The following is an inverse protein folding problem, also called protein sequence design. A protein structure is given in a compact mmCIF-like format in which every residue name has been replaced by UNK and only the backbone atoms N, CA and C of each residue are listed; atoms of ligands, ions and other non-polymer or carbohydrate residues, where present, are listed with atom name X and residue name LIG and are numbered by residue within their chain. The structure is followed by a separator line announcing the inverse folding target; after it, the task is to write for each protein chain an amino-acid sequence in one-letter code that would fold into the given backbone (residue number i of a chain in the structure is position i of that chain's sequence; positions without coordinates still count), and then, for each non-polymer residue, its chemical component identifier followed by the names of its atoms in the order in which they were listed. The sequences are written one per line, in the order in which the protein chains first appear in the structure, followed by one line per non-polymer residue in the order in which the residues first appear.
data_IF_297159489693
#
_entry.id   IF_297159489693
#
_cell.length_a   1.000
_cell.length_b   1.000
_cell.length_c   1.000
_cell.angle_alpha   90.00
_cell.angle_beta   90.00
_cell.angle_gamma   90.00
#
_symmetry.space_group_name_H-M   'P 1'
#
loop_
_entity.id
_entity.type
_entity.pdbx_description
1 polymer ?
#
# COMPACT_ATOMS: atom_id res chain seq x y z
N UNK A 1 -8.67 12.56 1.91
CA UNK A 1 -7.05 11.53 2.32
C UNK A 1 -6.32 13.17 2.34
N UNK A 2 -5.86 13.34 1.35
CA UNK A 2 -5.06 14.47 1.68
C UNK A 2 -4.88 15.80 1.78
N UNK A 3 -6.22 16.22 2.26
CA UNK A 3 -6.48 17.49 3.06
C UNK A 3 -6.42 16.65 4.76
N UNK A 4 -6.23 15.14 4.77
CA UNK A 4 -6.09 14.79 5.98
C UNK A 4 -4.55 14.61 6.66
N UNK A 5 -3.85 14.11 5.50
CA UNK A 5 -2.92 13.35 5.48
C UNK A 5 -1.60 14.44 5.03
N UNK A 6 -1.77 15.04 3.77
CA UNK A 6 -0.54 15.89 3.56
C UNK A 6 -0.32 15.00 2.91
N UNK A 7 -0.39 13.61 2.21
CA UNK A 7 0.35 13.06 1.14
C UNK A 7 -0.25 12.68 0.00
N UNK A 8 0.73 12.97 -1.18
CA UNK A 8 0.47 12.79 -2.56
C UNK A 8 -0.74 14.00 -3.66
N UNK A 9 -0.99 13.44 -4.42
CA UNK A 9 -2.06 14.79 -5.06
C UNK A 9 -3.34 13.55 -5.26
N UNK A 10 -4.60 14.29 -5.09
CA UNK A 10 -5.88 13.99 -4.63
C UNK A 10 -6.11 13.49 -6.62
N UNK A 11 -5.79 13.77 -7.54
CA UNK A 11 -6.06 12.90 -8.92
C UNK A 11 -5.55 11.57 -8.95
N UNK A 12 -4.43 11.31 -8.24
CA UNK A 12 -3.96 10.12 -8.12
C UNK A 12 -4.61 9.57 -6.90
N UNK A 13 -4.97 9.83 -6.02
CA UNK A 13 -6.07 8.98 -5.01
C UNK A 13 -6.82 8.81 -5.38
N UNK A 14 -7.75 9.18 -6.40
CA UNK A 14 -8.77 8.85 -7.38
C UNK A 14 -8.54 7.55 -8.11
N UNK A 15 -7.59 7.76 -8.58
CA UNK A 15 -6.95 6.55 -9.65
C UNK A 15 -6.47 5.32 -8.44
N UNK A 16 -6.19 5.23 -7.55
CA UNK A 16 -5.49 4.40 -6.48
C UNK A 16 -7.20 3.73 -5.88
N UNK A 17 -8.32 5.02 -5.72
CA UNK A 17 -9.43 4.51 -5.54
C UNK A 17 -10.17 3.54 -6.42
N UNK A 18 -10.10 3.55 -7.46
CA UNK A 18 -10.48 3.48 -8.61
C UNK A 18 -9.08 1.58 -8.71
N UNK A 19 -8.71 1.50 -8.46
CA UNK A 19 -7.46 0.45 -8.60
C UNK A 19 -7.87 -0.26 -7.58
N UNK A 20 -8.29 0.48 -6.10
CA UNK A 20 -8.70 -0.49 -4.81
C UNK A 20 -10.08 -0.96 -4.59
N UNK A 21 -11.31 -0.14 -5.96
CA UNK A 21 -12.35 -0.91 -5.91
C UNK A 21 -12.53 -1.73 -7.44
N UNK A 22 -12.60 -0.90 -8.09
CA UNK A 22 -13.24 -1.34 -9.86
C UNK A 22 -12.55 -2.36 -9.99
N UNK A 23 -11.09 -1.92 -10.32
CA UNK A 23 -10.14 -2.86 -10.78
C UNK A 23 -9.72 -4.43 -10.24
N UNK A 24 -10.11 -3.80 -8.46
CA UNK A 24 -9.67 -5.52 -7.73
C UNK A 24 -10.93 -5.85 -8.07
N UNK A 25 -11.42 -5.36 -8.26
CA UNK A 25 -13.12 -6.90 -8.18
C UNK A 25 -13.12 -7.14 -9.59
N UNK A 26 -12.92 -6.26 -10.77
CA UNK A 26 -12.52 -6.89 -12.16
C UNK A 26 -11.71 -8.11 -12.17
N UNK A 27 -10.53 -7.82 -11.24
CA UNK A 27 -9.51 -9.12 -11.35
C UNK A 27 -10.06 -10.28 -10.09
N UNK A 28 -10.58 -10.40 -9.20
CA UNK A 28 -11.27 -11.00 -8.47
C UNK A 28 -12.51 -11.60 -8.45
N UNK A 29 -13.49 -11.00 -9.15
CA UNK A 29 -15.11 -10.97 -8.95
C UNK A 29 -15.08 -12.88 -9.58
N UNK A 30 -14.38 -13.51 -10.82
CA UNK A 30 -14.92 -14.82 -11.20
C UNK A 30 -14.07 -15.91 -10.57
N UNK A 31 -13.12 -15.63 -9.56
CA UNK A 31 -12.06 -16.18 -8.71
C UNK A 31 -12.62 -17.10 -7.70
N UNK A 32 -12.95 -18.31 -7.65
CA UNK A 32 -13.46 -19.21 -6.44
C UNK A 32 -12.68 -18.82 -5.64
N UNK A 33 -13.72 -18.19 -4.54
CA UNK A 33 -12.78 -17.95 -2.81
C UNK A 33 -13.48 -19.03 -1.90
N UNK A 34 -14.85 -19.63 -2.27
CA UNK A 34 -15.76 -20.39 -1.05
C UNK A 34 -16.15 -21.34 -2.21
N UNK A 35 -15.92 -23.00 -1.41
CA UNK A 35 -16.32 -24.15 -1.92
C UNK A 35 -15.18 -24.71 -2.66
N UNK A 36 -15.86 -25.68 -3.94
CA UNK A 36 -14.32 -26.70 -4.68
C UNK A 36 -13.91 -25.60 -5.44
N UNK A 37 -12.45 -25.25 -4.95
CA UNK A 37 -11.76 -24.35 -5.99
C UNK A 37 -11.14 -25.26 -6.82
N UNK A 38 -10.27 -26.82 -7.03
CA UNK A 38 -10.04 -28.24 -7.73
C UNK A 38 -10.07 -29.48 -7.17
N UNK A 39 -10.67 -29.97 -7.99
CA UNK A 39 -10.60 -31.47 -7.66
C UNK A 39 -9.55 -32.17 -8.65
N UNK A 40 -8.57 -33.00 -8.49
CA UNK A 40 -8.03 -33.67 -8.93
C UNK A 40 -7.93 -35.14 -8.82
N UNK A 41 -8.88 -35.40 -9.50
CA UNK A 41 -9.50 -36.84 -9.83
C UNK A 41 -8.53 -38.01 -9.72
N UNK A 42 -7.36 -37.82 -10.57
CA UNK A 42 -6.41 -38.98 -10.76
C UNK A 42 -5.32 -39.15 -9.34
N UNK A 43 -5.12 -38.11 -8.59
CA UNK A 43 -4.90 -38.00 -7.38
C UNK A 43 -5.73 -37.87 -5.89
N UNK A 44 -7.09 -37.97 -6.12
CA UNK A 44 -7.83 -38.29 -5.17
C UNK A 44 -8.08 -36.96 -4.50
N UNK A 45 -7.09 -35.84 -4.96
CA UNK A 45 -7.68 -35.03 -4.26
C UNK A 45 -8.57 -33.48 -4.47
N UNK A 46 -9.29 -33.16 -3.32
CA UNK A 46 -10.43 -31.51 -3.58
C UNK A 46 -9.58 -30.60 -2.33
N UNK A 47 -9.77 -29.75 -3.21
CA UNK A 47 -8.95 -28.48 -2.65
C UNK A 47 -10.34 -27.76 -2.35
N UNK A 48 -10.52 -27.09 -1.15
CA UNK A 48 -12.02 -26.92 -0.83
C UNK A 48 -11.55 -25.18 0.13
N UNK A 49 -11.79 -24.09 -0.55
CA UNK A 49 -12.11 -22.79 -0.34
C UNK A 49 -13.05 -22.48 0.71
N UNK A 50 -12.27 -21.92 2.07
CA UNK A 50 -13.55 -22.16 3.25
C UNK A 50 -13.32 -20.42 4.14
N UNK A 51 -14.19 -19.86 4.36
CA UNK A 51 -13.56 -18.86 4.78
C UNK A 51 -12.85 -18.84 6.32
N UNK A 52 -12.42 -17.51 6.84
CA UNK A 52 -11.43 -17.73 7.57
C UNK A 52 -12.45 -16.93 8.81
N UNK A 53 -13.39 -16.45 8.25
CA UNK A 53 -13.71 -15.50 9.28
C UNK A 53 -13.91 -14.56 9.91
N UNK A 54 -12.92 -13.78 10.67
CA UNK A 54 -13.02 -12.28 10.79
C UNK A 54 -11.23 -12.04 10.36
N UNK A 55 -11.46 -11.12 9.36
CA UNK A 55 -10.47 -10.48 8.84
C UNK A 55 -9.93 -8.97 9.60
N UNK A 56 -8.58 -9.37 10.03
CA UNK A 56 -8.53 -7.75 11.13
C UNK A 56 -7.45 -7.01 9.72
N UNK A 57 -7.92 -5.78 9.68
CA UNK A 57 -7.09 -4.86 8.64
C UNK A 57 -6.38 -3.78 9.08
N UNK A 58 -5.13 -3.61 9.17
CA UNK A 58 -4.51 -2.26 9.41
C UNK A 58 -4.27 -1.45 8.22
N UNK A 59 -4.76 0.09 8.12
CA UNK A 59 -4.77 0.74 7.28
C UNK A 59 -3.32 1.70 7.03
N UNK A 60 -2.89 2.06 6.48
CA UNK A 60 -1.79 3.03 6.30
C UNK A 60 -2.41 4.06 5.77
N UNK A 61 -1.48 5.39 6.52
CA UNK A 61 -2.04 6.96 6.17
C UNK A 61 -1.92 7.02 4.49
N UNK A 62 -0.76 6.23 3.90
CA UNK A 62 -0.01 6.58 2.81
C UNK A 62 -1.64 6.66 1.24
N UNK A 63 -1.89 5.57 1.46
CA UNK A 63 -2.98 5.03 0.97
C UNK A 63 -4.44 4.23 1.88
N UNK A 64 -4.92 5.48 2.52
CA UNK A 64 -6.22 4.86 3.12
C UNK A 64 -6.97 4.80 3.10
N UNK A 65 -7.95 5.32 1.93
CA UNK A 65 -9.08 5.22 1.04
C UNK A 65 -9.76 4.14 0.63
N UNK A 66 -7.88 4.12 -0.48
CA UNK A 66 -8.32 2.47 -1.11
C UNK A 66 -7.56 1.40 -0.69
N UNK A 67 -6.86 1.12 0.25
CA UNK A 67 -6.75 0.23 0.96
C UNK A 67 -8.12 0.01 2.04
N UNK A 68 -9.21 0.29 2.14
CA UNK A 68 -10.13 -0.03 2.58
C UNK A 68 -10.90 -0.62 1.83
N UNK A 69 -11.16 0.03 0.69
CA UNK A 69 -11.84 -0.62 -0.15
C UNK A 69 -11.44 -1.90 -0.91
N UNK A 70 -10.13 -1.57 -1.11
CA UNK A 70 -9.55 -3.40 -1.59
C UNK A 70 -9.18 -4.16 -0.18
N UNK A 71 -9.23 -4.37 0.77
CA UNK A 71 -9.28 -5.12 1.82
C UNK A 71 -10.53 -5.53 2.18
N UNK A 72 -11.78 -4.92 1.87
CA UNK A 72 -13.24 -5.38 2.21
C UNK A 72 -13.07 -6.10 1.18
N UNK A 73 -13.23 -5.66 -0.15
CA UNK A 73 -14.05 -6.35 -1.71
C UNK A 73 -12.91 -7.87 -1.23
N UNK A 74 -11.45 -8.27 -1.13
CA UNK A 74 -11.47 -9.23 -1.07
C UNK A 74 -11.05 -10.41 0.11
N UNK A 75 -12.40 -9.76 1.36
CA UNK A 75 -12.53 -10.21 2.72
C UNK A 75 -13.86 -10.89 2.48
N UNK A 76 -14.35 -9.78 1.97
CA UNK A 76 -16.12 -10.11 1.86
C UNK A 76 -16.33 -11.04 0.69
N UNK A 77 -15.97 -10.99 -0.53
CA UNK A 77 -15.40 -11.74 -1.42
C UNK A 77 -14.63 -13.12 -1.29
N UNK A 78 -14.40 -13.40 -0.44
CA UNK A 78 -13.83 -14.71 0.42
C UNK A 78 -14.76 -15.17 1.57
N UNK A 79 -16.20 -14.44 1.72
CA UNK A 79 -17.32 -14.86 2.92
C UNK A 79 -16.41 -14.75 4.16
N UNK A 80 -15.92 -13.33 5.04
CA UNK A 80 -15.23 -13.34 5.61
C UNK A 80 -15.81 -11.46 6.16
N UNK A 81 -16.05 -11.44 7.37
CA UNK A 81 -16.13 -9.86 8.09
C UNK A 81 -14.64 -9.16 7.99
N UNK A 82 -14.95 -8.16 8.46
CA UNK A 82 -13.54 -7.38 8.39
C UNK A 82 -13.91 -6.28 9.26
N UNK A 83 -12.65 -6.45 10.34
CA UNK A 83 -12.78 -5.18 11.31
C UNK A 83 -11.20 -4.37 10.75
N UNK A 84 -11.60 -3.25 10.63
CA UNK A 84 -10.90 -1.75 10.02
C UNK A 84 -10.18 -1.18 11.68
N UNK A 85 -8.65 -1.33 11.33
CA UNK A 85 -8.52 -0.29 12.14
C UNK A 85 -7.47 0.82 11.76
N UNK A 86 -7.51 1.87 11.54
CA UNK A 86 -7.35 3.42 10.79
C UNK A 86 -6.03 3.73 11.45
N UNK A 87 -4.81 4.55 10.67
CA UNK A 87 -3.94 5.16 10.96
C UNK A 87 -4.26 5.79 11.95
N UNK A 88 -3.81 6.83 12.77
CA UNK A 88 -4.45 7.80 13.07
C UNK A 88 -4.32 9.24 11.99
N UNK A 89 -3.25 9.15 11.40
CA UNK A 89 -3.44 10.50 10.63
C UNK A 89 -4.23 10.65 9.46
N UNK A 90 -4.72 9.30 9.44
CA UNK A 90 -5.87 9.39 8.25
C UNK A 90 -7.41 8.61 8.70
N UNK A 91 -7.49 8.53 10.06
CA UNK A 91 -8.93 8.26 10.71
C UNK A 91 -9.84 8.61 10.18
N UNK A 92 -10.13 10.51 9.76
CA UNK A 92 -11.10 10.30 9.23
C UNK A 92 -11.97 10.47 7.60
N UNK A 93 -10.98 10.16 6.59
CA UNK A 93 -10.82 9.52 5.39
C UNK A 93 -11.36 8.06 5.34
N UNK A 94 -10.85 7.57 6.21
CA UNK A 94 -10.54 6.17 6.48
C UNK A 94 -12.32 5.91 7.11
N UNK A 95 -12.78 6.21 8.03
CA UNK A 95 -14.02 5.98 8.87
C UNK A 95 -15.44 6.64 7.84
N UNK A 96 -15.04 7.35 7.05
CA UNK A 96 -16.03 7.98 6.12
C UNK A 96 -15.82 6.84 5.35
N UNK A 97 -15.07 6.04 4.64
CA UNK A 97 -14.49 5.56 3.25
C UNK A 97 -15.67 4.21 3.94
N UNK A 98 -15.35 3.50 5.26
CA UNK A 98 -16.30 2.40 6.07
C UNK A 98 -17.48 2.81 6.25
N UNK A 99 -17.89 3.97 6.28
CA UNK A 99 -19.61 4.39 6.29
C UNK A 99 -19.86 4.15 5.20
N UNK A 100 -19.46 4.57 4.16
CA UNK A 100 -19.84 4.56 2.29
C UNK A 100 -19.58 2.89 2.29
N UNK A 101 -19.41 1.97 2.23
CA UNK A 101 -19.25 0.64 2.32
C UNK A 101 -20.00 0.42 2.95
N UNK A 102 -20.16 0.49 4.28
CA UNK A 102 -21.22 -0.26 4.97
C UNK A 102 -22.60 0.06 4.55
N UNK A 103 -23.49 1.23 4.17
CA UNK A 103 -24.25 1.71 3.26
C UNK A 103 -24.23 0.91 1.88
N UNK A 104 -23.64 0.70 1.34
CA UNK A 104 -23.39 0.22 0.09
C UNK A 104 -23.92 -1.46 0.57
N UNK A 105 -22.99 -2.20 1.25
CA UNK A 105 -22.99 -3.15 1.88
C UNK A 105 -24.26 -3.78 2.40
N UNK A 106 -24.93 -2.74 3.32
CA UNK A 106 -26.18 -2.85 3.63
C UNK A 106 -27.48 -2.85 2.16
N UNK A 107 -27.16 -2.08 1.54
CA UNK A 107 -28.03 -1.87 0.57
C UNK A 107 -27.78 -3.32 -0.55
N UNK A 108 -27.00 -3.75 -0.61
CA UNK A 108 -26.92 -4.97 -1.23
C UNK A 108 -27.61 -6.17 -0.64
N UNK A 109 -27.76 -6.03 0.50
CA UNK A 109 -27.94 -7.19 2.21
C UNK A 109 -27.22 -8.21 2.39
N UNK A 110 -25.84 -7.41 2.79
CA UNK A 110 -25.05 -8.38 3.45
C UNK A 110 -25.60 -7.89 5.35
N UNK A 111 -25.63 -9.28 5.76
CA UNK A 111 -25.61 -8.86 7.36
C UNK A 111 -24.80 -7.96 7.70
N UNK A 112 -25.44 -7.05 8.97
CA UNK A 112 -25.26 -6.59 9.99
C UNK A 112 -24.00 -6.80 10.63
N UNK A 113 -22.75 -5.95 10.41
CA UNK A 113 -21.62 -6.20 11.53
C UNK A 113 -20.53 -7.01 10.15
N UNK A 114 -21.18 -7.47 8.78
CA UNK A 114 -19.65 -7.91 8.08
C UNK A 114 -18.90 -6.80 8.09
N UNK A 115 -18.70 -5.64 7.98
CA UNK A 115 -17.84 -4.62 7.78
C UNK A 115 -17.54 -3.56 9.30
N UNK A 116 -16.70 -3.79 10.29
CA UNK A 116 -16.39 -2.91 11.53
C UNK A 116 -15.41 -2.17 11.18
N UNK A 117 -15.14 -1.23 12.06
CA UNK A 117 -14.10 0.03 12.32
C UNK A 117 -13.90 0.32 13.51
N UNK A 118 -12.61 0.08 14.05
CA UNK A 118 -12.21 0.47 15.33
C UNK A 118 -12.26 2.41 15.07
N UNK A 119 -13.05 2.84 16.31
CA UNK A 119 -13.20 4.32 16.03
C UNK A 119 -11.58 4.86 17.40
N UNK A 120 -11.73 4.32 18.13
CA UNK A 120 -10.23 4.53 19.18
C UNK A 120 -8.99 4.05 18.36
N UNK A 121 -7.89 5.33 17.76
CA UNK A 121 -6.62 4.94 16.98
C UNK A 121 -5.59 5.10 18.16
N UNK A 122 -6.11 4.15 18.85
CA UNK A 122 -4.69 3.85 20.35
C UNK A 122 -3.95 2.51 19.50
N UNK A 123 -2.59 2.28 20.41
CA UNK A 123 -1.58 1.65 20.19
C UNK A 123 -2.79 -0.02 21.00
N UNK A 124 -3.26 0.64 22.22
CA UNK A 124 -3.68 -0.53 22.76
C UNK A 124 -4.83 -1.26 22.16
N UNK A 125 -6.06 -0.27 21.82
CA UNK A 125 -6.87 -0.87 20.74
C UNK A 125 -6.60 -1.82 20.02
N UNK A 126 -5.57 -1.11 18.99
CA UNK A 126 -4.91 -1.53 17.40
C UNK A 126 -4.32 -3.20 18.55
N UNK A 127 -3.62 -3.35 19.30
CA UNK A 127 -3.28 -4.75 20.36
C UNK A 127 -4.38 -5.34 20.45
N UNK A 128 -5.25 -5.07 20.98
CA UNK A 128 -6.57 -5.60 21.46
C UNK A 128 -7.25 -6.83 20.48
N UNK A 129 -7.34 -5.61 18.98
CA UNK A 129 -7.80 -6.60 17.69
C UNK A 129 -6.74 -7.69 17.54
N UNK A 130 -5.57 -7.13 17.30
CA UNK A 130 -4.22 -8.66 17.10
C UNK A 130 -4.19 -9.44 17.46
N UNK A 131 -4.29 -9.34 18.95
CA UNK A 131 -4.59 -10.13 19.71
C UNK A 131 -5.96 -11.16 20.33
N UNK A 132 -6.84 -10.29 20.09
CA UNK A 132 -8.06 -11.31 19.89
C UNK A 132 -8.18 -12.53 19.15
N UNK A 133 -8.58 -13.44 20.11
CA UNK A 133 -9.14 -15.09 19.35
C UNK A 133 -9.15 -15.43 18.51
N UNK A 134 -10.82 -14.29 18.32
CA UNK A 134 -11.53 -14.47 17.25
C UNK A 134 -11.52 -13.90 15.40
N UNK A 135 -10.08 -13.13 15.65
CA UNK A 135 -9.54 -13.34 13.99
C UNK A 135 -9.06 -14.03 13.45
N UNK A 136 -9.39 -14.48 12.53
CA UNK A 136 -8.48 -15.36 11.87
C UNK A 136 -7.26 -15.27 11.17
N UNK A 137 -7.13 -13.96 10.36
CA UNK A 137 -6.28 -13.68 9.65
C UNK A 137 -5.73 -11.61 10.08
N UNK A 138 -4.61 -11.74 10.08
CA UNK A 138 -4.50 -10.64 10.24
C UNK A 138 -3.49 -9.65 8.69
N UNK A 139 -4.57 -9.27 8.09
CA UNK A 139 -3.89 -7.90 6.82
C UNK A 139 -3.02 -6.84 7.42
N UNK A 140 -1.92 -6.61 7.53
CA UNK A 140 -0.90 -5.76 7.41
C UNK A 140 -0.51 -4.92 6.80
N UNK A 141 -1.24 -3.34 6.66
CA UNK A 141 -0.08 -2.59 5.58
C UNK A 141 0.18 -1.30 6.45
N UNK A 142 1.49 -1.26 6.32
CA UNK A 142 1.87 -0.19 7.54
C UNK A 142 3.50 -0.57 7.73
N UNK A 143 4.39 0.73 8.64
CA UNK A 143 5.37 0.59 8.89
C UNK A 143 5.85 -0.76 9.77
N UNK A 144 7.52 -0.69 9.49
CA UNK A 144 8.19 -2.08 9.66
C UNK A 144 7.30 -2.53 11.20
N UNK A 145 7.08 -1.00 12.28
CA UNK A 145 6.88 -1.76 13.74
C UNK A 145 5.61 -2.36 13.83
N UNK A 146 4.63 -1.94 12.78
CA UNK A 146 3.22 -2.52 12.99
C UNK A 146 3.25 -3.55 12.33
N UNK A 147 3.88 -3.83 11.12
CA UNK A 147 4.06 -5.45 10.55
C UNK A 147 4.37 -6.20 11.61
N UNK A 148 5.50 -5.83 12.37
CA UNK A 148 6.15 -7.17 13.29
C UNK A 148 5.68 -6.45 14.78
N UNK A 149 4.47 -6.16 15.16
CA UNK A 149 3.50 -6.27 15.87
C UNK A 149 2.06 -6.92 15.83
N UNK A 150 2.08 -7.13 14.11
CA UNK A 150 1.34 -8.36 13.69
C UNK A 150 1.77 -9.35 13.79
N UNK A 151 2.79 -9.59 13.07
CA UNK A 151 3.24 -11.25 13.11
C UNK A 151 3.85 -11.91 14.58
N UNK A 152 3.90 -10.95 15.50
CA UNK A 152 4.27 -11.37 17.05
C UNK A 152 3.06 -11.59 17.68
N UNK A 153 1.65 -11.36 17.03
CA UNK A 153 0.19 -10.99 17.94
C UNK A 153 0.05 -12.79 18.34
N UNK A 154 0.02 -13.54 17.92
CA UNK A 154 -0.35 -15.13 17.84
C UNK A 154 -1.19 -15.48 17.04
N UNK A 155 -1.86 -14.15 16.21
CA UNK A 155 -3.01 -15.36 15.09
C UNK A 155 -1.92 -14.76 13.94
N UNK A 156 -2.76 -15.56 12.87
CA UNK A 156 -1.93 -15.52 11.68
C UNK A 156 -2.05 -14.61 10.88
N UNK A 157 -1.11 -13.90 10.29
CA UNK A 157 -0.77 -12.33 9.90
C UNK A 157 -0.27 -12.44 8.35
N UNK A 158 -0.46 -11.39 7.26
CA UNK A 158 0.15 -11.03 5.86
C UNK A 158 0.40 -10.07 6.22
N UNK A 159 1.89 -8.92 6.27
CA UNK A 159 2.00 -8.32 6.32
C UNK A 159 2.71 -7.69 5.16
N UNK A 160 2.70 -6.62 4.99
CA UNK A 160 3.28 -5.47 3.57
C UNK A 160 3.57 -4.42 4.37
N UNK A 161 5.07 -4.02 4.22
CA UNK A 161 5.64 -3.03 4.74
C UNK A 161 6.20 -2.08 3.92
N UNK A 162 7.10 -1.15 3.73
CA UNK A 162 8.13 -0.81 3.07
C UNK A 162 8.59 -1.67 2.04
N UNK A 163 8.06 -1.27 0.63
CA UNK A 163 9.00 -2.00 -0.34
C UNK A 163 10.27 -1.09 -0.75
N UNK A 164 11.11 -2.21 -1.50
CA UNK A 164 12.50 -1.23 -1.98
C UNK A 164 12.52 -2.46 -3.64
N UNK A 165 11.48 -1.87 -4.50
CA UNK A 165 11.55 -2.81 -6.14
C UNK A 165 12.61 -2.10 -6.59
N UNK A 166 13.58 -2.77 -7.08
CA UNK A 166 14.58 -2.49 -7.72
C UNK A 166 14.08 -3.02 -9.39
N UNK A 167 13.87 -2.11 -10.30
CA UNK A 167 14.00 -2.01 -11.75
C UNK A 167 15.29 -2.56 -12.22
N UNK A 168 14.58 -3.42 -13.06
CA UNK A 168 16.25 -4.02 -13.91
C UNK A 168 15.90 -3.90 -15.32
N UNK A 169 17.20 -2.60 -15.87
CA UNK A 169 17.19 -2.63 -17.67
C UNK A 169 18.47 -3.35 -17.90
N UNK A 170 17.86 -4.17 -19.17
CA UNK A 170 19.00 -5.24 -19.52
C UNK A 170 19.15 -4.41 -21.02
N UNK A 171 20.47 -4.40 -21.56
CA UNK A 171 21.16 -4.03 -22.31
C UNK A 171 20.13 -4.07 -24.01
N UNK A 172 19.28 -4.90 -24.32
CA UNK A 172 18.22 -4.79 -25.19
C UNK A 172 17.25 -4.09 -24.81
N UNK A 173 17.07 -4.05 -23.96
CA UNK A 173 15.56 -2.85 -23.46
C UNK A 173 15.66 -1.55 -24.38
N UNK A 174 14.68 -0.95 -24.26
CA UNK A 174 14.15 0.27 -25.09
C UNK A 174 14.52 1.21 -23.86
N UNK A 175 15.46 1.93 -24.08
CA UNK A 175 15.91 2.60 -22.61
C UNK A 175 15.07 3.91 -22.55
N UNK A 176 14.66 4.82 -23.44
CA UNK A 176 13.77 5.59 -23.40
C UNK A 176 12.20 5.05 -22.58
N UNK A 177 11.87 4.06 -23.03
CA UNK A 177 10.75 3.89 -22.58
C UNK A 177 10.98 2.97 -21.30
N UNK A 178 12.00 2.34 -20.85
CA UNK A 178 12.02 1.97 -19.59
C UNK A 178 12.10 2.88 -18.56
N UNK A 179 12.91 4.07 -19.04
CA UNK A 179 13.12 5.32 -18.10
C UNK A 179 12.06 6.12 -17.87
N UNK A 180 11.21 5.95 -18.98
CA UNK A 180 10.18 6.85 -19.38
C UNK A 180 8.83 6.15 -17.89
N UNK A 181 9.03 4.90 -18.16
CA UNK A 181 7.80 4.07 -17.42
C UNK A 181 8.27 3.75 -15.71
N UNK A 182 9.69 4.28 -15.21
CA UNK A 182 10.04 4.21 -13.94
C UNK A 182 10.15 5.69 -13.43
N UNK A 183 9.78 6.52 -14.34
CA UNK A 183 9.74 7.73 -14.23
C UNK A 183 8.21 7.84 -13.81
N UNK A 184 7.26 7.67 -14.64
CA UNK A 184 5.97 7.69 -14.10
C UNK A 184 5.52 7.13 -12.95
N UNK A 185 6.07 5.88 -12.64
CA UNK A 185 5.61 5.09 -11.66
C UNK A 185 6.49 5.85 -10.54
N UNK A 186 7.35 6.35 -10.55
CA UNK A 186 8.14 6.59 -9.26
C UNK A 186 7.45 8.00 -8.46
N UNK A 187 6.70 8.97 -9.93
CA UNK A 187 6.26 10.39 -9.59
C UNK A 187 4.87 10.24 -9.49
N UNK A 188 4.29 8.74 -9.63
CA UNK A 188 2.68 9.26 -9.16
C UNK A 188 2.28 8.91 -7.65
N UNK A 189 1.87 10.03 -7.63
CA UNK A 189 0.91 9.95 -6.04
C UNK A 189 2.57 10.84 -5.48
N UNK A 190 3.03 11.69 -6.02
CA UNK A 190 4.45 12.35 -4.85
C UNK A 190 5.43 10.98 -4.73
N UNK A 191 5.45 9.59 -4.86
CA UNK A 191 5.96 8.52 -4.54
C UNK A 191 5.44 7.65 -3.56
N UNK A 192 3.88 7.82 -3.12
CA UNK A 192 3.23 7.43 -1.72
C UNK A 192 2.61 6.15 -2.36
N UNK A 193 3.66 5.36 -3.38
CA UNK A 193 2.63 3.98 -3.65
C UNK A 193 4.14 2.81 -2.79
N UNK A 194 3.93 2.05 -2.17
CA UNK A 194 5.03 1.61 -1.49
C UNK A 194 5.52 0.26 -2.91
N UNK A 195 4.69 0.42 -4.02
CA UNK A 195 4.83 -0.92 -5.08
C UNK A 195 5.80 -0.22 -6.31
N UNK A 196 5.59 1.46 -6.20
CA UNK A 196 7.10 1.78 -6.69
C UNK A 196 8.52 2.00 -7.25
N UNK A 197 9.05 1.71 -7.90
CA UNK A 197 10.45 1.52 -8.20
C UNK A 197 11.34 2.43 -7.09
N UNK A 198 12.15 2.01 -6.53
CA UNK A 198 13.21 2.52 -5.28
C UNK A 198 14.45 3.07 -6.31
N UNK A 199 15.01 1.63 -7.05
CA UNK A 199 16.22 1.51 -7.11
C UNK A 199 16.16 1.38 -8.92
N UNK A 200 17.11 1.71 -9.68
CA UNK A 200 17.64 0.82 -10.83
C UNK A 200 18.85 0.34 -10.48
N UNK A 201 18.70 -0.90 -11.61
CA UNK A 201 20.16 -2.18 -11.67
C UNK A 201 20.12 -1.88 -12.73
N UNK A 202 21.26 -1.75 -13.83
CA UNK A 202 21.89 -1.71 -15.19
C UNK A 202 23.18 -2.33 -15.27
N UNK A 203 22.93 -2.43 -16.69
CA UNK A 203 24.10 -3.22 -16.79
C UNK A 203 25.11 -1.89 -17.53
N UNK A 204 26.41 -2.53 -16.73
CA UNK A 204 27.69 -1.44 -17.00
C UNK A 204 27.57 -1.15 -18.81
N UNK A 205 27.24 -1.85 -19.37
CA UNK A 205 27.90 -0.79 -20.84
C UNK A 205 26.31 -0.12 -21.64
N UNK A 206 25.25 0.01 -20.99
CA UNK A 206 23.85 0.96 -21.13
C UNK A 206 23.86 2.03 -20.07
N UNK A 207 24.76 2.17 -18.90
CA UNK A 207 24.95 2.82 -17.73
C UNK A 207 25.08 4.35 -18.22
N UNK A 208 25.73 4.66 -19.26
CA UNK A 208 25.71 5.81 -19.46
C UNK A 208 24.67 6.27 -20.82
N UNK A 209 23.92 5.58 -21.17
CA UNK A 209 22.64 6.18 -22.03
C UNK A 209 21.76 5.79 -21.32
N UNK A 210 21.47 4.88 -19.67
CA UNK A 210 20.44 5.39 -18.70
C UNK A 210 20.39 6.36 -18.14
N UNK A 211 21.79 6.88 -17.75
CA UNK A 211 22.28 8.23 -17.20
C UNK A 211 21.67 9.42 -18.02
N UNK A 212 22.09 9.43 -19.00
CA UNK A 212 21.58 10.33 -20.09
C UNK A 212 20.49 10.58 -19.94
N UNK A 213 19.28 9.55 -20.29
CA UNK A 213 18.04 9.78 -20.30
C UNK A 213 17.46 9.78 -19.25
N UNK A 214 17.59 9.56 -17.97
CA UNK A 214 17.26 9.86 -16.96
C UNK A 214 17.29 11.55 -16.60
N UNK A 215 18.69 12.13 -17.27
CA UNK A 215 19.11 13.32 -17.11
C UNK A 215 18.39 14.58 -17.94
N UNK A 216 17.46 13.61 -19.04
CA UNK A 216 16.47 14.57 -19.70
C UNK A 216 14.82 14.43 -18.96
N UNK A 217 14.56 13.33 -19.02
CA UNK A 217 13.89 13.36 -18.31
C UNK A 217 13.41 14.33 -17.10
N UNK A 218 14.30 15.32 -16.57
CA UNK A 218 14.51 16.11 -15.46
C UNK A 218 14.49 16.10 -14.28
N UNK A 219 15.92 14.99 -14.38
CA UNK A 219 16.09 14.24 -13.08
C UNK A 219 17.68 14.70 -12.89
N UNK A 220 17.63 15.40 -11.35
CA UNK A 220 18.79 15.62 -10.92
C UNK A 220 19.88 14.07 -10.24
N UNK A 221 20.71 14.19 -11.05
CA UNK A 221 21.99 13.37 -10.02
C UNK A 221 22.63 14.15 -9.38
N UNK A 222 22.30 13.93 -8.06
CA UNK A 222 23.23 14.96 -6.90
C UNK A 222 24.69 14.50 -6.82
N UNK A 223 25.37 15.54 -6.39
CA UNK A 223 26.98 15.42 -6.17
C UNK A 223 26.77 14.68 -4.39
N UNK A 224 27.78 14.39 -4.08
CA UNK A 224 28.16 13.91 -3.03
C UNK A 224 27.75 15.14 -1.75
N UNK A 225 27.97 16.16 -1.88
CA UNK A 225 27.31 17.24 -1.16
C UNK A 225 25.91 17.16 -1.01
N UNK A 226 24.56 17.35 -2.16
CA UNK A 226 23.73 17.11 -2.51
C UNK A 226 22.92 15.61 -1.74
N UNK A 227 23.19 14.59 -1.76
CA UNK A 227 23.06 13.43 -1.20
C UNK A 227 23.75 13.29 0.54
N UNK A 228 24.65 13.91 0.85
CA UNK A 228 24.89 14.92 1.88
C UNK A 228 23.37 15.33 2.85
N UNK A 229 23.17 16.58 2.10
CA UNK A 229 22.11 16.93 2.17
C UNK A 229 20.76 16.58 2.41
N UNK A 230 20.44 15.64 1.03
CA UNK A 230 18.95 14.75 1.29
C UNK A 230 19.24 13.83 2.65
N UNK A 231 20.01 13.39 3.06
CA UNK A 231 20.81 12.14 3.69
C UNK A 231 20.38 12.63 5.30
N UNK A 232 20.78 14.09 5.73
CA UNK A 232 20.39 14.96 6.81
C UNK A 232 19.24 15.28 6.80
N UNK A 233 18.28 15.48 5.95
CA UNK A 233 16.70 15.54 6.11
C UNK A 233 16.15 14.22 6.37
N UNK A 234 16.51 13.33 5.54
CA UNK A 234 15.57 12.06 5.86
C UNK A 234 15.97 11.19 7.31
N UNK A 235 17.27 11.41 7.63
CA UNK A 235 17.75 11.61 9.67
C UNK A 235 17.26 12.37 10.19
N UNK A 236 16.80 13.50 9.85
CA UNK A 236 16.19 14.31 10.60
C UNK A 236 14.76 13.59 10.95
N UNK A 237 13.87 13.02 9.77
CA UNK A 237 12.64 12.56 9.66
C UNK A 237 12.34 11.34 10.29
N UNK A 238 13.76 10.64 10.90
CA UNK A 238 13.92 9.16 11.24
C UNK A 238 12.97 8.99 12.54
N UNK A 239 13.67 10.57 13.01
CA UNK A 239 13.14 10.34 14.55
C UNK A 239 11.36 10.57 15.14
N UNK A 240 11.07 10.57 13.91
CA UNK A 240 9.07 10.93 14.21
C UNK A 240 9.04 9.76 12.84
N UNK A 241 7.65 8.48 13.69
CA UNK A 241 7.65 7.59 12.79
C UNK A 241 7.23 7.64 10.69
N UNK A 242 7.07 8.92 10.14
CA UNK A 242 6.44 9.25 9.45
C UNK A 242 8.05 10.82 8.97
N UNK A 243 8.79 10.07 7.77
CA UNK A 243 9.50 11.30 7.28
C UNK A 243 8.69 12.50 6.98
N UNK A 244 9.10 13.80 7.58
CA UNK A 244 8.69 14.74 7.10
C UNK A 244 8.51 15.30 5.77
N UNK A 245 9.51 14.45 4.88
CA UNK A 245 9.25 14.82 3.10
C UNK A 245 8.54 13.44 2.72
N UNK A 246 7.98 12.79 2.97
CA UNK A 246 6.79 11.50 2.42
C UNK A 246 5.69 12.35 2.27
N UNK A 247 5.33 12.28 0.88
CA UNK A 247 4.31 11.84 -0.32
C UNK A 247 4.66 14.02 -0.57
N UNK A 248 5.75 14.75 -0.44
CA UNK A 248 6.05 16.06 -0.82
C UNK A 248 6.37 16.28 -2.23
N UNK A 249 6.42 17.12 -3.01
CA UNK A 249 6.74 16.99 -4.42
C UNK A 249 8.24 16.86 -4.21
N UNK A 250 8.66 16.94 -5.47
CA UNK A 250 10.55 16.26 -5.77
C UNK A 250 10.75 17.75 -5.46
N UNK A 251 9.86 18.98 -5.77
CA UNK A 251 10.41 20.09 -5.62
C UNK A 251 10.16 20.91 -4.68
N UNK A 252 9.50 20.03 -3.30
CA UNK A 252 9.53 20.68 -2.20
C UNK A 252 10.38 20.01 -1.02
N UNK A 253 10.63 18.78 -1.94
CA UNK A 253 11.97 18.11 -1.02
C UNK A 253 13.46 19.04 -1.87
N UNK A 254 13.73 18.97 -2.49
CA UNK A 254 14.84 20.03 -3.01
C UNK A 254 15.05 21.35 -2.00
N UNK A 255 13.70 22.37 -2.08
CA UNK A 255 13.66 23.30 -1.44
C UNK A 255 14.08 23.03 0.06
N UNK A 256 13.55 22.29 0.78
CA UNK A 256 13.42 21.80 2.03
C UNK A 256 15.38 21.13 2.19
N UNK A 257 15.59 20.34 1.51
CA UNK A 257 17.48 20.38 1.49
C UNK A 257 17.98 21.45 0.93
N UNK A 258 17.53 22.58 0.71
CA UNK A 258 18.71 23.56 -0.14
C UNK A 258 18.89 23.40 -1.10
N UNK A 259 18.88 22.17 -1.94
CA UNK A 259 19.20 22.21 -3.47
C UNK A 259 18.27 23.08 -4.75
N UNK A 260 19.07 23.48 -5.47
CA UNK A 260 18.69 24.64 -6.47
C UNK A 260 19.28 23.72 -7.96
#
# INVERSE_FOLDING_TARGET
AVEETGFGVWQDKVLKNQLGSAITWESVRDMTAVGIIREDRDKGLMEIGVPVGIVAALIPSTNPTSTVMYKTIISVKAGNSIVISPHPNAKKCILETVEIIKRAAREAGAPEGTVGCIRLTTMEATNELLKNRSIGVILATGGEAMVRAAYSSGNPAIGVGPGNGPAFIERTADIPLAVKRIFDSKTFDNGTICASEQSIVTERCIEAAVAEELGTAGRLFYDAGAVRAGGRLYAAGQRDHESQDCGESAQAIADMAGIR
#
